data_IF_588947151842
#
_entry.id   IF_588947151842
#
_cell.length_a   1.000
_cell.length_b   1.000
_cell.length_c   1.000
_cell.angle_alpha   90.00
_cell.angle_beta   90.00
_cell.angle_gamma   90.00
#
_symmetry.space_group_name_H-M   'P 1'
#
loop_
_entity.id
_entity.type
_entity.pdbx_description
1 polymer ?
#
# COMPACT_ATOMS: atom_id res chain seq x y z
N UNK A 1 -2.94 30.46 42.55
CA UNK A 1 -2.20 30.73 41.60
C UNK A 1 -1.64 29.43 40.87
N UNK A 2 -1.89 28.39 41.56
CA UNK A 2 -1.12 26.71 41.19
C UNK A 2 -2.44 26.25 40.15
N UNK A 3 -3.59 26.67 40.15
CA UNK A 3 -5.08 25.61 39.32
C UNK A 3 -4.82 26.56 37.92
N UNK A 4 -4.56 27.97 37.50
CA UNK A 4 -4.75 28.79 36.61
C UNK A 4 -3.27 28.30 35.21
N UNK A 5 -2.37 27.49 35.79
CA UNK A 5 -1.31 27.21 35.03
C UNK A 5 -1.50 25.96 34.03
N UNK A 6 -2.39 24.90 35.51
CA UNK A 6 -2.89 23.66 35.08
C UNK A 6 -3.57 23.59 33.64
N UNK A 7 -4.11 24.77 33.93
CA UNK A 7 -5.70 24.68 32.31
C UNK A 7 -5.27 25.76 31.51
N UNK A 8 -4.44 25.99 31.45
CA UNK A 8 -3.63 26.80 30.06
C UNK A 8 -2.52 25.78 29.44
N UNK A 9 -1.88 24.83 29.86
CA UNK A 9 -1.59 23.72 29.81
C UNK A 9 -2.23 22.74 28.93
N UNK A 10 -3.43 22.05 29.56
CA UNK A 10 -4.07 21.29 29.23
C UNK A 10 -4.65 21.90 28.01
N UNK A 11 -5.11 22.91 27.49
CA UNK A 11 -5.71 23.41 26.15
C UNK A 11 -4.95 23.66 25.13
N UNK A 12 -3.76 23.78 25.73
CA UNK A 12 -2.26 24.22 24.46
C UNK A 12 -1.88 22.81 24.02
N UNK A 13 -2.60 21.48 25.18
CA UNK A 13 -1.99 20.05 24.19
C UNK A 13 -3.27 19.06 23.56
N UNK A 14 -4.61 20.01 23.83
CA UNK A 14 -5.66 19.55 23.14
C UNK A 14 -5.47 20.17 21.57
N UNK A 15 -5.12 21.64 21.79
CA UNK A 15 -5.10 22.14 19.88
C UNK A 15 -4.36 21.70 19.26
N UNK A 16 -2.96 20.74 19.74
CA UNK A 16 -1.83 20.25 18.94
C UNK A 16 -2.52 18.99 18.41
N UNK A 17 -3.12 18.51 19.11
CA UNK A 17 -3.31 17.19 18.61
C UNK A 17 -4.68 16.88 17.78
N UNK A 18 -5.11 18.13 17.64
CA UNK A 18 -6.42 18.03 17.13
C UNK A 18 -6.01 18.47 15.82
N UNK A 19 -5.06 19.28 15.75
CA UNK A 19 -4.50 20.23 14.90
C UNK A 19 -3.66 18.75 13.57
N UNK A 20 -2.97 18.65 14.47
CA UNK A 20 -2.11 16.58 14.08
C UNK A 20 -2.64 15.91 13.08
N UNK A 21 -4.41 15.81 13.67
CA UNK A 21 -4.87 14.88 13.35
C UNK A 21 -5.68 15.16 11.94
N UNK A 22 -5.86 16.98 11.63
CA UNK A 22 -6.15 17.54 10.88
C UNK A 22 -5.29 17.24 8.94
N UNK A 23 -3.79 17.69 9.54
CA UNK A 23 -3.30 17.17 8.39
C UNK A 23 -2.87 16.00 8.17
N UNK A 24 -2.59 15.02 9.02
CA UNK A 24 -2.85 13.53 8.63
C UNK A 24 -3.72 13.05 7.68
N UNK A 25 -4.70 13.76 7.90
CA UNK A 25 -6.19 13.40 7.24
C UNK A 25 -6.13 14.10 5.60
N UNK A 26 -5.42 15.28 5.41
CA UNK A 26 -4.69 15.65 4.50
C UNK A 26 -3.81 15.23 3.42
N UNK A 27 -3.11 15.00 4.26
CA UNK A 27 -1.75 14.18 3.41
C UNK A 27 -2.75 12.63 2.98
N UNK A 28 -3.16 11.76 3.83
CA UNK A 28 -3.94 10.69 3.32
C UNK A 28 -4.55 11.03 2.17
N UNK A 29 -5.57 12.01 1.93
CA UNK A 29 -5.93 12.04 0.71
C UNK A 29 -5.29 12.87 -0.30
N UNK A 30 -4.26 13.65 -0.44
CA UNK A 30 -3.19 13.90 -1.29
C UNK A 30 -2.72 12.41 -1.85
N UNK A 31 -2.48 11.96 -1.21
CA UNK A 31 -1.67 10.17 -1.68
C UNK A 31 -2.49 9.46 -2.21
N UNK A 32 -3.31 9.45 -1.86
CA UNK A 32 -4.98 8.88 -2.23
C UNK A 32 -5.44 9.20 -3.76
N UNK A 33 -5.26 10.65 -3.73
CA UNK A 33 -6.13 11.31 -5.38
C UNK A 33 -4.84 11.15 -6.10
N UNK A 34 -3.39 11.31 -6.17
CA UNK A 34 -2.02 10.93 -6.30
C UNK A 34 -2.12 9.39 -7.00
N UNK A 35 -2.48 8.33 -6.03
CA UNK A 35 -2.49 7.15 -6.75
C UNK A 35 -3.37 6.62 -7.80
N UNK A 36 -4.48 7.51 -7.16
CA UNK A 36 -5.92 7.37 -8.37
C UNK A 36 -5.63 7.65 -9.77
N UNK A 37 -4.56 9.46 -9.57
CA UNK A 37 -4.37 9.82 -11.03
C UNK A 37 -2.92 8.94 -11.28
N UNK A 38 -2.12 8.65 -11.13
CA UNK A 38 -1.27 7.99 -11.31
C UNK A 38 -1.69 6.44 -12.04
N UNK A 39 -2.36 6.18 -11.72
CA UNK A 39 -3.57 4.81 -11.71
C UNK A 39 -4.05 4.66 -13.41
N UNK A 40 -4.85 6.04 -13.09
CA UNK A 40 -5.62 6.45 -14.41
C UNK A 40 -4.83 7.26 -15.63
N UNK A 41 -3.50 7.83 -15.32
CA UNK A 41 -2.78 8.47 -16.60
C UNK A 41 -1.71 6.78 -16.68
N UNK A 42 -1.75 5.69 -16.27
CA UNK A 42 -1.13 4.48 -16.65
C UNK A 42 -2.24 3.55 -17.58
N UNK A 43 -2.97 3.58 -17.00
CA UNK A 43 -4.68 2.87 -18.11
C UNK A 43 -4.77 3.80 -19.21
N UNK A 44 -4.64 4.27 -18.99
CA UNK A 44 -4.83 5.61 -20.46
C UNK A 44 -3.41 4.92 -21.43
N UNK A 45 -2.66 5.02 -20.97
CA UNK A 45 -1.49 4.67 -21.77
C UNK A 45 -1.40 3.46 -22.22
N UNK A 46 -2.14 2.34 -21.85
CA UNK A 46 -2.17 1.04 -22.55
C UNK A 46 -3.72 1.20 -23.24
N UNK A 47 -3.98 2.09 -23.56
CA UNK A 47 -5.80 2.47 -23.89
C UNK A 47 -6.19 1.67 -24.94
N UNK A 48 -5.14 1.31 -25.65
CA UNK A 48 -4.72 0.67 -27.29
C UNK A 48 -4.93 -0.35 -26.97
N UNK A 49 -4.30 -1.26 -25.99
CA UNK A 49 -4.30 -2.45 -25.93
C UNK A 49 -5.78 -3.01 -24.80
N UNK A 50 -6.16 -1.78 -23.64
CA UNK A 50 -7.28 -2.08 -23.21
C UNK A 50 -8.53 -1.65 -23.47
N UNK A 51 -9.98 -2.71 -23.95
CA UNK A 51 -11.03 -2.55 -24.34
C UNK A 51 -11.61 -0.97 -22.87
N UNK A 52 -12.19 -0.20 -23.91
CA UNK A 52 -12.66 1.50 -22.65
C UNK A 52 -13.94 0.78 -21.36
N UNK A 53 -14.30 -0.17 -21.95
CA UNK A 53 -15.40 -0.96 -20.83
C UNK A 53 -14.48 -1.66 -19.31
N UNK A 54 -13.49 -2.17 -19.37
CA UNK A 54 -12.03 -2.24 -18.59
C UNK A 54 -11.66 -1.26 -18.09
N UNK A 55 -11.65 0.02 -18.05
CA UNK A 55 -10.84 1.17 -17.95
C UNK A 55 -11.12 1.28 -16.49
N UNK A 56 -12.23 1.18 -15.60
CA UNK A 56 -12.84 1.27 -14.23
C UNK A 56 -12.30 -0.17 -14.05
N UNK A 57 -12.03 -1.21 -14.06
CA UNK A 57 -11.66 -2.45 -13.63
C UNK A 57 -10.45 -2.19 -13.38
N UNK A 58 -9.64 -1.79 -14.08
CA UNK A 58 -8.42 -1.61 -13.81
C UNK A 58 -7.68 -0.41 -12.80
N UNK A 59 -8.14 0.67 -12.86
CA UNK A 59 -8.45 1.94 -11.96
C UNK A 59 -8.29 0.99 -10.88
N UNK A 60 -9.39 -0.21 -10.54
CA UNK A 60 -9.55 -0.47 -9.14
C UNK A 60 -9.27 -2.06 -8.85
N UNK A 61 -7.70 -2.16 -9.93
CA UNK A 61 -7.52 -3.61 -9.52
C UNK A 61 -6.88 -4.16 -8.41
N UNK A 62 -6.19 -3.36 -7.31
CA UNK A 62 -6.13 -3.61 -6.35
C UNK A 62 -6.86 -4.38 -5.58
N UNK A 63 -7.78 -3.45 -5.60
CA UNK A 63 -9.38 -4.10 -4.92
C UNK A 63 -10.00 -5.01 -5.41
N UNK A 64 -9.98 -5.34 -6.38
CA UNK A 64 -10.54 -6.74 -6.98
C UNK A 64 -9.45 -7.46 -6.54
N UNK A 65 -7.74 -7.56 -6.59
CA UNK A 65 -7.14 -8.54 -6.28
C UNK A 65 -7.56 -8.85 -4.86
N UNK A 66 -7.45 -7.64 -4.08
CA UNK A 66 -7.48 -8.53 -2.49
C UNK A 66 -8.80 -8.78 -2.20
N UNK A 67 -10.09 -8.22 -2.97
CA UNK A 67 -11.10 -8.95 -2.60
C UNK A 67 -11.12 -10.28 -3.16
N UNK A 68 -10.29 -10.94 -4.17
CA UNK A 68 -10.21 -12.21 -4.47
C UNK A 68 -9.06 -13.07 -3.62
N UNK A 69 -7.79 -12.41 -3.45
CA UNK A 69 -7.36 -13.26 -2.39
C UNK A 69 -8.33 -13.01 -0.36
N UNK A 70 -8.95 -12.52 -0.44
CA UNK A 70 -9.90 -12.57 0.56
C UNK A 70 -11.12 -13.82 -0.09
N UNK A 71 -11.63 -13.66 -0.87
CA UNK A 71 -12.72 -14.41 -1.37
C UNK A 71 -11.79 -16.31 -1.50
N UNK A 72 -10.89 -16.35 -1.85
CA UNK A 72 -10.09 -17.46 -1.78
C UNK A 72 -9.36 -17.74 -0.81
N UNK A 73 -9.91 -17.13 0.79
CA UNK A 73 -9.40 -17.59 1.45
C UNK A 73 -7.47 -17.46 1.99
N UNK A 74 -7.08 -16.94 0.88
CA UNK A 74 -5.22 -16.54 1.08
C UNK A 74 -5.28 -15.50 1.98
N UNK A 75 -6.15 -14.66 2.15
CA UNK A 75 -6.04 -13.48 3.29
C UNK A 75 -7.19 -13.65 4.07
N UNK A 76 -7.14 -13.59 5.41
CA UNK A 76 -8.47 -13.82 6.15
C UNK A 76 -9.91 -12.54 5.90
N UNK A 77 -9.16 -11.56 6.00
CA UNK A 77 -9.65 -10.59 6.06
C UNK A 77 -8.60 -8.81 5.45
N UNK A 78 -8.90 -7.58 5.24
CA UNK A 78 -8.58 -6.49 4.89
C UNK A 78 -7.64 -5.94 6.12
N UNK A 79 -6.92 -6.99 7.02
CA UNK A 79 -6.63 -5.94 8.12
C UNK A 79 -4.99 -6.04 8.42
N UNK A 80 -4.20 -5.48 8.77
CA UNK A 80 -2.84 -5.80 8.83
C UNK A 80 -2.20 -7.01 8.84
N UNK A 81 -2.99 -7.51 10.78
CA UNK A 81 -2.47 -8.96 10.68
C UNK A 81 -2.58 -10.01 10.19
N UNK A 82 -3.97 -9.78 8.68
CA UNK A 82 -4.33 -10.81 7.87
C UNK A 82 -3.31 -10.37 6.85
N UNK A 83 -2.65 -9.68 6.65
CA UNK A 83 -1.38 -9.44 5.88
C UNK A 83 -0.21 -10.25 6.63
N UNK A 84 -0.02 -9.83 7.70
CA UNK A 84 1.27 -10.19 8.39
C UNK A 84 1.04 -12.29 8.16
N UNK A 85 -0.07 -12.66 8.88
CA UNK A 85 0.18 -13.83 8.70
C UNK A 85 0.01 -14.39 6.77
N UNK A 86 -0.44 -13.79 6.19
CA UNK A 86 -0.16 -14.05 4.88
C UNK A 86 1.12 -14.26 4.19
N UNK A 87 2.25 -13.34 5.02
CA UNK A 87 3.91 -12.88 4.45
C UNK A 87 4.19 -14.25 5.37
N UNK A 88 3.81 -15.03 6.87
CA UNK A 88 4.27 -15.44 7.34
C UNK A 88 4.13 -17.10 6.71
N UNK A 89 2.91 -17.30 6.08
CA UNK A 89 2.56 -18.62 5.19
C UNK A 89 3.63 -19.01 4.26
N UNK A 90 3.30 -17.34 3.34
CA UNK A 90 4.81 -17.64 2.40
C UNK A 90 6.02 -17.57 2.60
N UNK A 91 6.52 -17.21 3.40
CA UNK A 91 8.40 -17.96 4.03
C UNK A 91 7.70 -18.98 4.46
N UNK A 92 6.49 -19.65 4.56
CA UNK A 92 7.01 -21.06 5.14
C UNK A 92 6.25 -22.27 4.11
N UNK A 93 6.25 -21.72 2.61
CA UNK A 93 5.77 -22.27 1.31
C UNK A 93 4.38 -22.79 1.68
N UNK A 94 3.43 -22.44 2.66
CA UNK A 94 1.85 -22.91 2.65
C UNK A 94 0.88 -22.44 1.25
N UNK A 95 1.82 -21.32 1.02
CA UNK A 95 0.64 -20.81 -0.26
C UNK A 95 1.59 -20.46 -1.40
N UNK A 96 0.82 -21.11 -2.78
CA UNK A 96 0.87 -20.81 -4.03
C UNK A 96 1.00 -19.43 -4.44
N UNK A 97 1.81 -18.61 -4.67
CA UNK A 97 1.30 -16.77 -5.42
C UNK A 97 1.38 -17.42 -6.57
N UNK A 98 2.15 -18.40 -7.73
CA UNK A 98 1.85 -18.29 -9.05
C UNK A 98 0.65 -18.97 -9.67
N UNK A 99 0.12 -20.11 -8.57
CA UNK A 99 -1.21 -20.38 -8.77
C UNK A 99 -2.49 -19.41 -8.64
N UNK A 100 -2.53 -18.57 -7.76
CA UNK A 100 -2.84 -17.58 -6.91
C UNK A 100 -3.44 -16.81 -7.99
N UNK A 101 -2.37 -16.07 -9.11
CA UNK A 101 -2.04 -15.20 -9.56
C UNK A 101 -2.80 -15.77 -11.15
N UNK A 102 -2.25 -17.29 -11.39
CA UNK A 102 -2.80 -18.11 -12.87
C UNK A 102 -4.96 -18.11 -12.23
N UNK A 103 -4.82 -18.13 -10.72
CA UNK A 103 -6.18 -18.31 -11.37
C UNK A 103 -6.88 -17.19 -10.78
N UNK A 104 -6.39 -16.08 -10.65
CA UNK A 104 -6.86 -14.56 -10.30
C UNK A 104 -7.05 -13.56 -11.96
N UNK A 105 -6.04 -14.20 -13.52
CA UNK A 105 -6.22 -14.06 -14.23
C UNK A 105 -7.62 -14.34 -14.91
N UNK A 106 -7.53 -15.85 -14.85
CA UNK A 106 -8.29 -16.58 -15.32
C UNK A 106 -10.30 -15.99 -15.35
N UNK A 107 -10.04 -15.65 -13.89
CA UNK A 107 -11.44 -14.91 -13.23
C UNK A 107 -11.67 -13.61 -14.43
N UNK A 108 -10.56 -13.02 -13.93
CA UNK A 108 -10.43 -11.50 -14.56
C UNK A 108 -11.08 -11.55 -16.12
N UNK A 109 -10.95 -12.58 -17.11
CA UNK A 109 -10.59 -12.57 -18.01
C UNK A 109 -10.26 -11.25 -19.05
N UNK A 110 -9.29 -10.74 -18.24
CA UNK A 110 -8.45 -9.49 -19.22
C UNK A 110 -6.92 -9.57 -18.07
N UNK A 111 -6.03 -9.22 -18.75
CA UNK A 111 -4.44 -9.57 -18.01
C UNK A 111 -4.27 -7.64 -17.72
N UNK A 112 -4.38 -7.89 -16.44
CA UNK A 112 -3.71 -6.71 -14.85
C UNK A 112 -2.66 -6.56 -15.15
N UNK A 113 -1.39 -6.80 -15.99
CA UNK A 113 -0.17 -7.02 -16.17
C UNK A 113 -0.02 -4.99 -16.26
N UNK A 114 -0.61 -4.23 -16.67
CA UNK A 114 -0.61 -3.08 -16.89
C UNK A 114 -0.18 -2.33 -15.35
N UNK A 115 -1.13 -2.53 -14.54
CA UNK A 115 -1.31 -2.31 -13.19
C UNK A 115 -0.04 -2.86 -11.79
N UNK A 116 0.29 -4.24 -12.22
CA UNK A 116 0.68 -4.73 -11.15
C UNK A 116 2.55 -4.45 -11.83
N UNK A 117 2.91 -4.86 -13.43
CA UNK A 117 4.20 -4.78 -13.94
C UNK A 117 4.79 -3.15 -13.79
N UNK A 118 6.37 -3.50 -14.46
CA UNK A 118 6.60 -2.20 -14.65
C UNK A 118 6.81 -1.32 -13.82
N UNK A 119 6.41 -0.38 -14.28
CA UNK A 119 5.91 1.09 -13.48
C UNK A 119 4.91 1.21 -12.68
N UNK A 120 4.44 0.72 -12.75
CA UNK A 120 2.92 0.37 -11.88
C UNK A 120 3.43 0.21 -10.42
N UNK A 121 4.32 -1.25 -10.36
CA UNK A 121 4.90 -1.10 -9.01
C UNK A 121 5.04 -0.56 -8.44
N UNK A 122 5.71 0.56 -8.65
CA UNK A 122 5.91 2.04 -8.22
C UNK A 122 5.33 3.37 -7.73
N UNK A 123 4.02 3.22 -8.66
CA UNK A 123 3.16 4.17 -8.54
C UNK A 123 3.04 4.55 -6.79
N UNK A 124 2.33 3.39 -5.99
CA UNK A 124 2.40 3.98 -4.47
C UNK A 124 3.42 4.58 -3.75
N UNK A 125 4.54 3.97 -4.23
CA UNK A 125 6.03 4.59 -3.15
C UNK A 125 6.08 6.11 -3.91
N UNK A 126 6.06 6.54 -4.90
CA UNK A 126 5.80 8.02 -5.98
C UNK A 126 4.82 8.47 -4.90
N UNK A 127 3.37 8.26 -4.70
CA UNK A 127 2.72 9.43 -4.43
C UNK A 127 3.24 9.86 -2.76
N UNK A 128 3.46 8.67 -1.76
CA UNK A 128 3.98 8.59 -0.45
C UNK A 128 4.76 9.35 -0.83
N UNK A 129 6.14 9.27 -1.37
CA UNK A 129 7.26 10.12 -1.62
C UNK A 129 6.91 11.72 -1.97
N UNK A 130 5.94 11.71 -2.76
CA UNK A 130 6.05 12.98 -3.39
C UNK A 130 4.94 14.19 -2.23
N UNK A 131 3.98 13.18 -1.77
CA UNK A 131 3.57 13.89 -0.73
C UNK A 131 4.48 14.21 0.73
N UNK A 132 5.27 13.61 1.14
CA UNK A 132 6.42 13.51 1.48
C UNK A 132 7.15 15.05 1.57
N UNK A 133 7.84 15.02 -0.09
CA UNK A 133 8.05 16.34 -0.34
C UNK A 133 7.03 17.21 0.33
N UNK A 134 6.28 17.40 -0.24
CA UNK A 134 5.09 19.00 -0.66
C UNK A 134 4.48 19.05 0.64
N UNK A 135 4.75 18.33 2.05
CA UNK A 135 4.19 18.21 3.41
C UNK A 135 5.24 18.78 3.70
N UNK A 136 6.40 19.10 3.33
CA UNK A 136 7.97 19.45 4.26
C UNK A 136 7.57 18.51 5.31
N UNK A 137 7.77 17.36 5.37
CA UNK A 137 7.47 16.07 6.50
C UNK A 137 9.06 15.85 7.06
N UNK A 138 10.14 16.96 6.91
CA UNK A 138 11.47 16.64 7.24
C UNK A 138 11.32 16.06 8.70
N UNK A 139 10.38 15.69 9.46
CA UNK A 139 10.53 15.16 10.75
C UNK A 139 10.83 13.72 10.13
N UNK A 140 12.19 13.77 10.10
CA UNK A 140 12.81 12.35 10.28
C UNK A 140 11.82 11.74 11.38
N UNK A 141 11.64 10.60 11.45
CA UNK A 141 10.95 9.66 12.19
C UNK A 141 9.28 9.46 12.09
N UNK A 142 8.94 10.51 11.34
CA UNK A 142 7.64 10.21 10.54
C UNK A 142 7.24 8.77 10.41
N UNK A 143 6.42 7.86 10.31
CA UNK A 143 6.11 6.64 10.13
C UNK A 143 5.80 6.32 8.78
N UNK A 144 5.53 7.43 7.87
CA UNK A 144 5.40 7.84 6.10
C UNK A 144 7.01 8.32 5.72
N UNK A 145 7.75 8.78 6.48
CA UNK A 145 9.20 8.15 6.36
C UNK A 145 9.97 6.76 6.53
N UNK A 146 9.36 6.23 7.47
CA UNK A 146 9.83 5.13 7.92
C UNK A 146 9.51 3.70 6.85
N UNK A 147 8.20 4.53 6.34
CA UNK A 147 7.68 3.40 5.09
C UNK A 147 8.35 3.46 3.79
N UNK A 148 8.78 5.09 3.06
CA UNK A 148 9.75 5.28 2.47
C UNK A 148 10.82 4.44 2.41
N UNK A 149 11.24 4.32 3.39
CA UNK A 149 12.46 3.74 3.72
C UNK A 149 13.01 2.07 3.74
N UNK A 150 11.44 1.79 4.39
CA UNK A 150 11.55 0.18 4.42
C UNK A 150 11.20 0.11 2.74
N UNK A 151 10.27 0.56 1.45
CA UNK A 151 10.33 0.79 -0.02
C UNK A 151 11.72 0.89 -0.46
N UNK A 152 12.50 1.67 -0.27
CA UNK A 152 13.52 1.90 -0.60
C UNK A 152 14.47 0.95 -0.17
N UNK A 153 14.77 0.43 0.74
CA UNK A 153 15.20 -1.10 1.19
C UNK A 153 15.03 -1.85 0.15
N UNK A 154 14.05 -2.08 -0.69
CA UNK A 154 13.98 -3.36 -1.39
C UNK A 154 15.05 -3.25 -2.31
N UNK A 155 15.77 -4.43 -2.56
CA UNK A 155 16.90 -4.65 -3.85
C UNK A 155 16.73 -5.67 -4.30
N UNK A 156 16.31 -5.62 -5.61
CA UNK A 156 16.00 -6.76 -6.19
C UNK A 156 17.05 -8.05 -6.34
N UNK A 157 16.40 -9.46 -6.33
CA UNK A 157 16.76 -10.84 -6.27
C UNK A 157 17.38 -11.97 -5.10
N UNK A 158 16.70 -11.14 -3.65
CA UNK A 158 16.99 -11.77 -2.61
C UNK A 158 16.02 -12.15 -1.83
N UNK A 159 15.42 -13.16 -1.79
CA UNK A 159 14.27 -13.73 -1.40
C UNK A 159 14.07 -13.87 -0.03
N UNK A 160 14.97 -13.24 1.03
CA UNK A 160 15.23 -13.74 2.37
C UNK A 160 14.68 -11.71 2.69
N UNK A 161 15.67 -11.17 1.61
CA UNK A 161 15.34 -9.64 1.74
C UNK A 161 14.14 -9.03 1.31
N UNK A 162 13.23 -9.57 0.67
CA UNK A 162 11.70 -9.28 0.18
C UNK A 162 10.77 -9.37 1.68
N UNK A 163 10.86 -11.12 2.00
CA UNK A 163 9.83 -11.07 3.33
C UNK A 163 10.31 -10.56 4.10
N UNK A 164 11.30 -10.21 4.74
CA UNK A 164 11.45 -9.28 5.52
C UNK A 164 11.45 -7.52 5.41
N UNK A 165 11.69 -7.19 4.19
CA UNK A 165 10.93 -5.62 3.20
C UNK A 165 9.84 -5.80 3.38
N UNK A 166 8.71 -6.57 3.52
CA UNK A 166 6.92 -6.64 3.57
C UNK A 166 6.74 -6.59 5.27
N UNK A 167 7.64 -7.02 5.80
CA UNK A 167 7.43 -7.04 7.49
C UNK A 167 7.66 -6.00 8.25
N UNK A 168 8.73 -5.63 7.39
CA UNK A 168 9.00 -3.90 7.91
C UNK A 168 8.25 -2.88 7.08
N UNK A 169 7.68 -3.03 5.91
CA UNK A 169 6.52 -1.99 5.46
C UNK A 169 5.18 -2.34 6.17
N UNK A 170 5.00 -3.27 6.55
CA UNK A 170 3.85 -3.71 7.32
C UNK A 170 3.23 -3.12 8.46
N UNK A 171 4.84 -3.56 9.45
CA UNK A 171 4.72 -3.25 10.79
C UNK A 171 4.54 -1.28 10.72
N UNK A 172 5.34 -1.19 9.57
CA UNK A 172 5.36 0.83 9.95
C UNK A 172 4.15 1.28 9.57
N UNK A 173 3.15 1.04 8.83
CA UNK A 173 1.86 1.36 8.78
C UNK A 173 1.29 1.50 9.77
N UNK A 174 0.37 2.65 10.38
CA UNK A 174 -0.17 2.40 11.80
C UNK A 174 -1.90 1.49 11.45
N UNK A 175 -2.26 1.39 12.59
CA UNK A 175 -3.53 0.12 12.11
C UNK A 175 -4.70 1.11 11.44
N UNK A 176 -4.84 1.82 11.95
CA UNK A 176 -6.28 3.11 11.71
C UNK A 176 -5.90 3.32 10.25
N UNK A 177 -4.46 3.65 9.58
CA UNK A 177 -4.06 4.04 8.54
C UNK A 177 -3.90 2.80 7.11
N UNK A 178 -3.84 1.60 7.68
CA UNK A 178 -4.08 0.11 6.54
C UNK A 178 -5.22 0.06 6.12
N UNK A 179 -6.20 0.15 6.33
CA UNK A 179 -7.43 0.39 5.23
C UNK A 179 -7.17 1.06 4.17
N UNK A 180 -6.19 2.16 3.79
CA UNK A 180 -6.53 2.97 2.47
C UNK A 180 -5.50 2.39 1.50
N UNK A 181 -6.12 2.25 0.37
CA UNK A 181 -5.80 1.19 -0.59
C UNK A 181 -4.15 1.47 -0.68
N UNK A 182 -4.00 2.84 -1.04
CA UNK A 182 -2.50 3.38 -1.05
C UNK A 182 -1.17 2.37 -0.67
N UNK A 183 -1.71 2.09 0.57
CA UNK A 183 -0.40 1.80 1.64
C UNK A 183 -0.64 0.12 1.56
N UNK A 184 -1.65 -0.44 1.02
CA UNK A 184 -1.57 -2.29 0.60
C UNK A 184 -1.41 -2.28 -0.43
N UNK A 185 -1.49 -1.25 -1.58
CA UNK A 185 -1.03 -1.26 -2.84
C UNK A 185 0.62 -1.76 -3.37
N UNK A 186 1.13 -1.42 -2.44
CA UNK A 186 2.55 -1.63 -2.93
C UNK A 186 2.84 -3.23 -2.30
N UNK A 187 2.10 -3.56 -1.33
CA UNK A 187 2.30 -5.05 -0.52
C UNK A 187 1.06 -5.93 -1.97
N UNK A 188 0.21 -5.44 -2.34
CA UNK A 188 0.05 -6.34 -3.58
C UNK A 188 0.50 -6.35 -4.67
N UNK A 189 1.26 -5.14 -5.14
CA UNK A 189 1.89 -5.38 -6.14
C UNK A 189 2.58 -6.70 -6.42
N UNK A 190 3.72 -6.48 -4.34
CA UNK A 190 4.44 -7.76 -4.70
C UNK A 190 4.10 -9.08 -4.72
N UNK A 191 2.80 -9.22 -4.23
CA UNK A 191 2.44 -10.88 -3.77
C UNK A 191 1.80 -10.87 -5.56
N UNK A 192 1.44 -9.72 -6.22
CA UNK A 192 0.77 -10.48 -7.36
C UNK A 192 2.02 -11.35 -8.27
N UNK A 193 3.00 -10.33 -7.85
CA UNK A 193 4.30 -10.46 -8.89
C UNK A 193 5.04 -11.90 -8.53
N UNK A 194 4.55 -12.31 -7.48
CA UNK A 194 4.88 -13.60 -6.81
C UNK A 194 6.45 -13.92 -6.78
N UNK A 195 7.35 -12.75 -6.12
CA UNK A 195 8.50 -12.13 -5.85
C UNK A 195 8.76 -13.32 -4.77
N UNK A 196 8.07 -14.12 -3.92
CA UNK A 196 8.89 -15.20 -3.43
C UNK A 196 8.87 -16.71 -3.89
N UNK A 197 8.79 -16.73 -5.14
CA UNK A 197 8.88 -18.28 -5.90
C UNK A 197 10.31 -18.27 -7.34
N UNK A 198 10.88 -17.95 -6.59
CA UNK A 198 11.60 -18.77 -7.15
C UNK A 198 12.41 -19.67 -6.92
N UNK A 199 12.25 -21.51 -7.84
CA UNK A 199 13.20 -22.38 -7.22
C UNK A 199 14.39 -22.00 -8.06
#
# INVERSE_FOLDING_TARGET
MKNTFYFIITFAFLSCKSAQKVEDIYIDEYITLCFENELFKRVNLFNEEVPKHFVDSLINMHTHFETFLINEKVLNDDSKNSYKKLFEDLENQKINMEEIKTNFIEKLKFYPDPIFEGGGTQIPKVCIANAYLKYDLYKKGSWRYNLILAMDGDSPGIKSKYIETQHKIINTIPDNKFNIMVYKAYLLNYLYLGLYNDK
#
